data_IF_832649385105
#
_entry.id   IF_832649385105
#
_cell.length_a   1.000
_cell.length_b   1.000
_cell.length_c   1.000
_cell.angle_alpha   90.00
_cell.angle_beta   90.00
_cell.angle_gamma   90.00
#
_symmetry.space_group_name_H-M   'P 1'
#
loop_
_entity.id
_entity.type
_entity.pdbx_description
1 polymer ?
#
# COMPACT_ATOMS: atom_id res chain seq x y z
N UNK A 1 -18.58 -0.44 17.48
CA UNK A 1 -18.42 0.15 16.32
C UNK A 1 -17.44 0.28 15.19
N UNK A 2 -17.35 -0.81 14.68
CA UNK A 2 -16.54 -1.24 13.99
C UNK A 2 -16.42 -1.28 12.41
N UNK A 3 -17.70 -0.80 11.92
CA UNK A 3 -17.95 -0.64 10.61
C UNK A 3 -18.36 -0.19 9.47
N UNK A 4 -17.67 1.20 10.04
CA UNK A 4 -17.70 2.81 9.25
C UNK A 4 -16.23 3.36 9.13
N UNK A 5 -15.74 1.98 9.48
CA UNK A 5 -13.94 2.94 9.29
C UNK A 5 -13.08 1.94 7.99
N UNK A 6 -13.85 1.20 7.35
CA UNK A 6 -13.13 0.33 6.37
C UNK A 6 -12.93 0.73 5.19
N UNK A 7 -14.10 2.14 4.50
CA UNK A 7 -13.50 2.58 3.07
C UNK A 7 -13.12 3.76 3.52
N UNK A 8 -13.06 4.53 4.43
CA UNK A 8 -12.45 6.19 4.38
C UNK A 8 -10.76 5.86 4.69
N UNK A 9 -10.13 6.27 3.69
CA UNK A 9 -8.83 6.10 3.76
C UNK A 9 -7.87 4.76 3.32
N UNK A 10 -8.70 4.19 2.81
CA UNK A 10 -8.34 2.85 2.64
C UNK A 10 -7.61 3.02 0.95
N UNK A 11 -6.56 2.11 0.57
CA UNK A 11 -5.83 2.30 -0.86
C UNK A 11 -6.43 1.25 -1.84
N UNK A 12 -7.76 1.58 -2.70
CA UNK A 12 -8.16 1.24 -3.69
C UNK A 12 -7.83 0.07 -4.68
N UNK A 13 -7.42 -0.84 -3.99
CA UNK A 13 -6.30 -1.49 -5.14
C UNK A 13 -7.14 -2.10 -6.51
N UNK A 14 -8.33 -2.87 -6.36
CA UNK A 14 -9.04 -3.29 -7.19
C UNK A 14 -9.27 -1.95 -8.21
N UNK A 15 -9.33 -0.62 -7.76
CA UNK A 15 -9.76 0.21 -8.86
C UNK A 15 -8.32 0.33 -9.54
N UNK A 16 -7.23 0.10 -8.48
CA UNK A 16 -5.96 0.39 -9.57
C UNK A 16 -5.05 -0.55 -10.30
N UNK A 17 -5.47 -1.90 -9.62
CA UNK A 17 -4.64 -2.81 -10.39
C UNK A 17 -6.10 -3.71 -11.56
N UNK A 18 -5.73 -2.70 -12.61
CA UNK A 18 -6.93 -3.57 -13.51
C UNK A 18 -6.22 -4.30 -14.94
N UNK A 19 -6.70 -4.86 -15.39
CA UNK A 19 -6.00 -5.34 -16.55
C UNK A 19 -6.05 -4.53 -17.51
N UNK A 20 -5.17 -4.74 -18.29
CA UNK A 20 -4.56 -4.42 -19.85
C UNK A 20 -3.60 -2.71 -19.01
N UNK A 21 -3.11 -1.98 -17.77
CA UNK A 21 -2.40 -1.42 -17.56
C UNK A 21 -0.95 -1.90 -17.42
N UNK A 22 -0.21 -1.05 -17.78
CA UNK A 22 1.29 -1.21 -17.32
C UNK A 22 1.60 -1.41 -16.22
N UNK A 23 2.65 -2.33 -16.02
CA UNK A 23 2.81 -2.80 -14.48
C UNK A 23 3.44 -1.72 -13.69
N UNK A 24 4.03 -1.48 -14.29
CA UNK A 24 5.10 -0.07 -13.61
C UNK A 24 4.08 1.21 -13.09
N UNK A 25 3.39 1.39 -13.87
CA UNK A 25 2.30 2.13 -13.67
C UNK A 25 1.37 2.27 -12.89
N UNK A 26 0.88 0.92 -12.38
CA UNK A 26 -0.40 0.87 -11.85
C UNK A 26 0.52 0.54 -10.33
N UNK A 27 1.54 0.14 -10.32
CA UNK A 27 2.21 -0.43 -9.06
C UNK A 27 2.67 1.51 -8.43
N UNK A 28 3.03 2.33 -9.05
CA UNK A 28 3.34 3.36 -8.77
C UNK A 28 2.22 4.23 -8.23
N UNK A 29 1.31 3.96 -9.01
CA UNK A 29 -0.42 4.66 -8.75
C UNK A 29 -0.70 4.12 -7.28
N UNK A 30 -0.39 3.32 -7.01
CA UNK A 30 -0.57 2.28 -5.27
C UNK A 30 0.03 2.76 -4.55
N UNK A 31 1.25 3.53 -4.93
CA UNK A 31 2.25 3.97 -4.00
C UNK A 31 1.56 5.25 -3.81
N UNK A 32 1.28 6.09 -4.94
CA UNK A 32 0.90 7.47 -4.53
C UNK A 32 -1.00 7.81 -3.82
N UNK A 33 -1.62 6.61 -4.51
CA UNK A 33 -2.77 6.70 -3.75
C UNK A 33 -2.42 6.16 -2.11
N UNK A 34 -1.76 5.51 -1.75
CA UNK A 34 -1.02 4.67 -0.09
C UNK A 34 -0.41 6.41 0.58
N UNK A 35 0.35 7.18 -0.71
CA UNK A 35 0.57 8.47 0.19
C UNK A 35 -0.55 9.17 0.62
N UNK A 36 -1.36 9.66 -0.31
CA UNK A 36 -2.66 10.32 -0.48
C UNK A 36 -3.38 9.66 1.00
N UNK A 37 -3.23 8.29 1.35
CA UNK A 37 -4.51 7.64 2.04
C UNK A 37 -4.03 8.11 3.71
N UNK A 38 -2.88 7.72 3.61
CA UNK A 38 -2.09 7.68 4.94
C UNK A 38 -1.95 9.04 5.42
N UNK A 39 -1.96 10.07 4.88
CA UNK A 39 -2.11 11.38 5.29
C UNK A 39 -4.18 11.90 4.99
N UNK A 40 -4.70 11.69 4.20
CA UNK A 40 -6.23 12.27 4.46
C UNK A 40 -6.33 12.57 5.91
N UNK A 41 -6.18 12.40 6.83
CA UNK A 41 -6.94 12.23 8.18
C UNK A 41 -5.42 12.75 9.34
N UNK A 42 -5.42 14.11 9.48
CA UNK A 42 -4.82 14.26 10.43
C UNK A 42 -4.74 13.73 11.49
N UNK A 43 -6.00 13.13 12.33
CA UNK A 43 -5.93 12.79 13.51
C UNK A 43 -5.71 11.04 13.48
N UNK A 44 -5.71 10.73 12.03
CA UNK A 44 -5.25 8.95 11.90
C UNK A 44 -4.03 9.30 10.60
N UNK A 45 -3.40 9.29 10.99
CA UNK A 45 -1.88 9.52 10.09
C UNK A 45 -1.62 7.99 10.06
N UNK A 46 -1.26 7.48 9.09
CA UNK A 46 -0.58 6.43 8.67
C UNK A 46 -1.97 4.81 8.52
N UNK A 47 -1.16 3.88 7.90
CA UNK A 47 -1.95 2.74 7.72
C UNK A 47 -2.96 2.18 8.99
N UNK A 48 -3.67 1.76 9.11
CA UNK A 48 -4.42 1.39 10.32
C UNK A 48 -4.24 -0.26 10.31
N UNK A 49 -4.41 -0.68 9.06
CA UNK A 49 -4.01 -2.14 9.01
C UNK A 49 -2.18 -2.53 10.16
N UNK A 50 -1.41 -1.36 9.86
CA UNK A 50 -0.15 -1.74 10.46
C UNK A 50 0.08 -1.54 12.42
N UNK A 51 -0.89 -0.01 12.37
CA UNK A 51 -1.96 -0.18 13.60
C UNK A 51 -1.90 -1.07 14.60
N UNK A 52 -3.27 -1.60 13.66
CA UNK A 52 -4.35 -2.93 14.29
C UNK A 52 -2.91 -4.46 14.36
N UNK A 53 -1.66 -4.25 13.78
CA UNK A 53 -0.91 -5.65 13.81
C UNK A 53 -0.24 -5.23 15.28
N UNK A 54 -0.40 -3.91 16.04
CA UNK A 54 0.82 -3.88 17.34
C UNK A 54 -0.45 -3.72 18.42
N UNK A 55 -1.61 -4.03 18.08
CA UNK A 55 -2.56 -4.19 19.02
C UNK A 55 -2.53 -5.29 20.07
N UNK A 56 -3.04 -4.91 21.65
CA UNK A 56 -3.04 -5.62 22.46
C UNK A 56 -4.48 -6.46 22.41
N UNK A 57 -5.50 -5.55 21.78
CA UNK A 57 -6.57 -6.91 21.23
C UNK A 57 -6.37 -8.09 20.45
N UNK A 58 -6.68 -9.30 20.83
CA UNK A 58 -6.24 -10.03 20.26
C UNK A 58 -7.05 -10.12 18.37
N UNK A 59 -8.55 -10.12 18.48
CA UNK A 59 -9.16 -10.18 17.81
C UNK A 59 -8.72 -8.60 17.08
N UNK A 60 -8.74 -7.72 16.86
CA UNK A 60 -8.04 -6.45 16.52
C UNK A 60 -6.81 -6.55 15.71
N UNK A 61 -5.70 -7.40 16.22
CA UNK A 61 -4.61 -8.28 15.49
C UNK A 61 -5.17 -8.83 14.35
N UNK A 62 -6.17 -10.25 14.78
CA UNK A 62 -5.98 -10.73 13.82
C UNK A 62 -6.56 -10.28 12.39
N UNK A 63 -7.73 -9.18 12.97
CA UNK A 63 -8.73 -8.76 11.63
C UNK A 63 -7.67 -7.95 11.00
N UNK A 64 -6.27 -7.42 11.38
CA UNK A 64 -5.68 -6.60 10.68
C UNK A 64 -4.45 -7.40 9.49
N UNK A 65 -3.78 -8.64 10.45
CA UNK A 65 -3.06 -9.40 9.54
C UNK A 65 -4.26 -10.02 8.30
N UNK A 66 -5.67 -10.54 8.64
CA UNK A 66 -6.06 -10.99 7.57
C UNK A 66 -6.33 -9.95 6.45
N UNK A 67 -6.56 -9.08 6.58
CA UNK A 67 -6.55 -7.30 5.67
C UNK A 67 -5.16 -7.46 5.21
N UNK A 68 -4.06 -7.28 5.55
CA UNK A 68 -2.79 -7.27 5.38
C UNK A 68 -2.22 -8.10 4.39
N UNK A 69 -2.86 -9.37 4.23
CA UNK A 69 -2.94 -10.44 3.41
C UNK A 69 -3.70 -10.70 2.10
N UNK A 70 -4.74 -10.21 2.70
CA UNK A 70 -5.62 -10.17 1.77
C UNK A 70 -5.10 -8.92 0.56
N UNK A 71 -4.51 -7.94 1.15
CA UNK A 71 -3.97 -7.08 0.03
C UNK A 71 -2.70 -7.37 -0.64
N UNK A 72 -1.61 -7.56 0.10
CA UNK A 72 -0.21 -8.95 -0.37
C UNK A 72 -1.11 -9.71 -1.66
N UNK A 73 -1.85 -10.44 -1.16
CA UNK A 73 -2.09 -11.36 -2.45
C UNK A 73 -3.34 -10.61 -3.40
N UNK A 74 -3.83 -9.84 -3.55
CA UNK A 74 -4.24 -8.52 -4.51
C UNK A 74 -3.02 -8.30 -5.77
N UNK A 75 -2.32 -7.76 -4.65
CA UNK A 75 -1.03 -6.84 -5.46
C UNK A 75 -0.24 -7.62 -6.16
N UNK A 76 0.17 -9.31 -5.33
CA UNK A 76 0.45 -10.54 -6.20
C UNK A 76 0.02 -11.01 -7.14
N UNK A 77 -1.28 -10.98 -7.14
CA UNK A 77 -2.31 -11.93 -8.23
C UNK A 77 -2.27 -10.84 -9.51
N UNK A 78 -1.98 -9.89 -9.24
CA UNK A 78 -1.58 -8.74 -10.22
C UNK A 78 -0.36 -8.75 -11.23
N UNK A 79 0.66 -8.52 -10.34
CA UNK A 79 1.95 -8.32 -10.55
C UNK A 79 2.01 -10.44 -11.90
N UNK A 80 2.00 -11.29 -10.91
CA UNK A 80 1.53 -12.60 -11.66
C UNK A 80 1.02 -12.84 -12.93
N UNK A 81 0.07 -11.92 -13.33
CA UNK A 81 -0.50 -11.92 -14.15
C UNK A 81 0.44 -11.49 -15.44
N UNK A 82 1.26 -10.27 -14.92
CA UNK A 82 1.94 -9.77 -15.61
C UNK A 82 3.69 -10.07 -15.68
N UNK A 83 3.81 -10.77 -14.83
CA UNK A 83 5.48 -10.99 -14.23
C UNK A 83 5.38 -12.28 -13.41
N UNK A 84 5.10 -13.32 -13.76
CA UNK A 84 4.81 -14.55 -12.78
C UNK A 84 6.50 -14.51 -11.85
N UNK A 85 7.39 -14.46 -12.67
CA UNK A 85 8.64 -15.36 -11.86
C UNK A 85 8.87 -13.82 -10.56
N UNK A 86 8.87 -12.83 -10.79
CA UNK A 86 9.27 -11.81 -10.29
C UNK A 86 8.08 -11.14 -9.02
N UNK A 87 6.98 -11.82 -9.37
CA UNK A 87 5.66 -11.24 -8.82
C UNK A 87 6.21 -11.49 -6.70
N UNK A 88 6.52 -12.36 -6.10
CA UNK A 88 7.14 -12.50 -4.96
C UNK A 88 8.18 -11.14 -4.99
N UNK A 89 8.84 -10.87 -5.20
CA UNK A 89 10.12 -10.23 -4.89
C UNK A 89 9.12 -8.59 -5.28
N UNK A 90 8.59 -8.40 -5.69
CA UNK A 90 7.73 -7.34 -6.41
C UNK A 90 6.68 -6.89 -5.35
N UNK A 91 6.12 -7.68 -4.95
CA UNK A 91 4.86 -7.83 -3.91
C UNK A 91 5.51 -7.36 -2.35
N UNK A 92 6.97 -8.28 -2.20
CA UNK A 92 7.92 -7.31 -0.88
C UNK A 92 8.55 -6.34 -1.14
N UNK A 93 8.40 -5.99 -1.91
CA UNK A 93 8.61 -4.30 -2.34
C UNK A 93 7.95 -3.50 -2.49
N UNK A 94 6.87 -3.61 -2.89
CA UNK A 94 5.69 -2.84 -2.71
C UNK A 94 5.22 -2.82 -1.40
N UNK A 95 5.17 -3.97 -0.55
CA UNK A 95 4.35 -4.06 0.85
C UNK A 95 5.50 -3.07 1.95
N UNK A 96 6.77 -3.29 1.40
CA UNK A 96 7.57 -2.25 2.01
C UNK A 96 8.03 -1.14 1.78
N UNK A 97 7.19 -0.42 0.41
CA UNK A 97 7.44 0.78 0.34
C UNK A 97 6.02 1.56 0.85
N UNK A 98 4.96 0.60 0.92
CA UNK A 98 3.28 1.34 1.41
C UNK A 98 4.03 0.86 3.41
N UNK A 99 4.74 0.00 3.69
CA UNK A 99 4.48 0.47 5.45
C UNK A 99 5.77 1.63 5.58
N UNK A 100 6.46 1.86 4.94
CA UNK A 100 7.62 2.74 4.86
C UNK A 100 6.94 4.32 5.00
N UNK A 101 6.04 4.23 3.83
CA UNK A 101 4.92 5.95 3.80
C UNK A 101 4.15 5.94 4.96
N UNK A 102 3.53 4.61 5.40
CA UNK A 102 2.92 5.01 6.73
C UNK A 102 3.55 5.30 7.98
N UNK A 103 4.52 4.55 8.30
CA UNK A 103 6.00 5.22 8.87
C UNK A 103 5.80 6.38 9.13
N UNK A 104 6.10 7.30 7.65
CA UNK A 104 6.65 8.67 6.99
C UNK A 104 5.40 9.47 7.99
N UNK A 105 4.12 8.91 7.48
CA UNK A 105 3.17 9.76 8.13
C UNK A 105 2.58 9.76 9.43
N UNK A 106 3.14 8.37 10.54
CA UNK A 106 2.93 8.56 11.74
C UNK A 106 3.71 9.58 12.18
N UNK A 107 4.79 9.56 11.90
CA UNK A 107 6.23 10.30 11.85
C UNK A 107 6.21 12.06 11.99
N UNK A 108 4.86 12.30 11.46
CA UNK A 108 4.38 13.92 10.57
C UNK A 108 5.12 14.30 9.72
N UNK A 109 5.61 13.84 8.44
CA UNK A 109 5.71 13.95 7.03
C UNK A 109 4.26 14.32 6.19
N UNK A 110 4.23 15.13 5.83
CA UNK A 110 3.07 16.01 5.54
C UNK A 110 2.59 14.96 3.80
N UNK A 111 1.83 15.15 3.45
CA UNK A 111 1.37 14.77 1.78
C UNK A 111 2.39 15.27 0.97
N UNK A 112 2.77 16.31 0.74
CA UNK A 112 3.50 16.65 -0.06
C UNK A 112 4.69 15.83 -0.16
N UNK A 113 5.59 15.53 0.68
CA UNK A 113 6.51 14.93 1.12
C UNK A 113 6.72 13.55 0.96
N UNK A 114 5.50 12.54 1.70
CA UNK A 114 5.17 11.27 0.95
C UNK A 114 5.23 10.99 -0.49
N UNK A 115 4.50 12.06 -1.24
CA UNK A 115 3.80 11.94 -2.83
C UNK A 115 5.38 11.98 -3.20
N UNK A 116 6.43 12.61 -2.68
CA UNK A 116 7.58 13.17 -3.76
C UNK A 116 8.52 11.55 -3.13
N UNK A 117 8.19 11.28 -1.97
CA UNK A 117 8.77 9.79 -1.67
C UNK A 117 8.11 8.58 -2.73
N UNK A 118 7.24 8.47 -2.82
CA UNK A 118 6.26 7.74 -3.60
C UNK A 118 6.33 7.95 -5.54
N UNK A 119 6.72 9.16 -5.61
CA UNK A 119 7.37 9.31 -6.93
C UNK A 119 8.51 8.52 -7.07
N UNK A 120 9.57 8.70 -5.86
CA UNK A 120 10.99 8.01 -6.25
C UNK A 120 10.80 7.02 -5.98
N UNK A 121 9.86 5.88 -5.24
CA UNK A 121 9.89 4.61 -5.59
C UNK A 121 9.32 4.29 -6.83
N UNK A 122 8.41 4.95 -7.17
CA UNK A 122 7.77 5.01 -8.95
C UNK A 122 8.89 4.75 -9.84
N UNK A 123 10.03 5.65 -9.99
CA UNK A 123 10.90 5.78 -10.86
C UNK A 123 11.87 4.22 -10.39
N UNK A 124 11.80 3.29 -9.38
CA UNK A 124 12.52 2.17 -8.91
C UNK A 124 11.90 1.72 -9.27
N UNK A 125 10.78 1.27 -9.03
CA UNK A 125 10.10 0.30 -10.09
C UNK A 125 10.00 -0.27 -11.48
N UNK A 126 9.69 1.29 -12.10
CA UNK A 126 9.95 1.10 -13.99
C UNK A 126 11.44 0.42 -13.80
N UNK A 127 12.77 0.92 -13.50
CA UNK A 127 14.26 0.47 -13.76
C UNK A 127 14.08 -0.98 -13.11
N UNK A 128 13.52 -1.51 -12.01
CA UNK A 128 13.65 -2.73 -11.90
C UNK A 128 12.61 -3.71 -12.69
N UNK A 129 11.53 -3.31 -13.50
CA UNK A 129 10.88 -3.76 -14.81
C UNK A 129 11.63 -3.80 -15.92
N UNK A 130 12.36 -2.75 -16.37
CA UNK A 130 13.13 -2.49 -17.36
C UNK A 130 12.62 -1.54 -18.42
N UNK A 131 11.59 -1.01 -17.72
CA UNK A 131 10.97 0.16 -18.71
C UNK A 131 11.46 1.25 -18.78
#
# INVERSE_FOLDING_TARGET
MLGRYSEIGAVPLDRILRPGRPLAEALSEVLVEAARSYTADPDMSGCMVLEGLRSNDEAARAAALARRQAAEAVIHAYIADHRREEAGRLTDYISTCMAGLSAAAVAGHDRGRLLASAKLQGLAIERALGD
#
